data_IF_651327287065
#
_entry.id   IF_651327287065
#
_cell.length_a   1.000
_cell.length_b   1.000
_cell.length_c   1.000
_cell.angle_alpha   90.00
_cell.angle_beta   90.00
_cell.angle_gamma   90.00
#
_symmetry.space_group_name_H-M   'P 1'
#
loop_
_entity.id
_entity.type
_entity.pdbx_description
1 polymer ?
#
# COMPACT_ATOMS: atom_id res chain seq x y z
N UNK A 1 -3.55 -6.36 27.26
CA UNK A 1 -2.86 -7.08 26.50
C UNK A 1 -3.51 -8.34 25.20
N UNK A 2 -4.04 -8.64 25.51
CA UNK A 2 -4.86 -9.83 24.49
C UNK A 2 -5.91 -9.27 23.88
N UNK A 3 -6.78 -8.24 24.12
CA UNK A 3 -7.02 -7.72 22.18
C UNK A 3 -6.22 -7.68 21.03
N UNK A 4 -4.88 -6.57 21.06
CA UNK A 4 -3.70 -6.66 20.43
C UNK A 4 -3.28 -7.56 19.91
N UNK A 5 -3.09 -8.70 20.76
CA UNK A 5 -2.58 -9.82 20.11
C UNK A 5 -3.88 -11.03 19.62
N UNK A 6 -4.76 -11.39 19.79
CA UNK A 6 -5.82 -11.47 19.57
C UNK A 6 -5.93 -10.98 17.82
N UNK A 7 -5.81 -9.90 17.55
CA UNK A 7 -6.41 -9.21 16.45
C UNK A 7 -5.03 -9.71 15.23
N UNK A 8 -3.97 -9.56 15.88
CA UNK A 8 -2.75 -9.94 15.05
C UNK A 8 -3.10 -11.36 14.31
N UNK A 9 -3.08 -12.03 15.79
CA UNK A 9 -3.47 -13.83 15.31
C UNK A 9 -4.33 -14.37 14.15
N UNK A 10 -5.30 -12.98 14.46
CA UNK A 10 -6.56 -13.42 13.49
C UNK A 10 -6.14 -12.70 11.73
N UNK A 11 -5.39 -11.55 11.86
CA UNK A 11 -5.25 -10.67 10.80
C UNK A 11 -4.20 -11.51 10.03
N UNK A 12 -3.01 -12.04 10.18
CA UNK A 12 -1.99 -12.40 9.12
C UNK A 12 -2.79 -13.83 8.74
N UNK A 13 -3.10 -14.83 9.74
CA UNK A 13 -3.38 -15.93 8.58
C UNK A 13 -4.35 -15.76 7.61
N UNK A 14 -5.56 -14.34 8.00
CA UNK A 14 -6.42 -13.98 7.36
C UNK A 14 -6.01 -13.44 5.75
N UNK A 15 -4.69 -12.59 5.79
CA UNK A 15 -3.70 -11.88 4.90
C UNK A 15 -2.93 -12.84 4.29
N UNK A 16 -3.09 -14.03 4.90
CA UNK A 16 -1.86 -15.09 4.18
C UNK A 16 -3.06 -15.96 3.03
N UNK A 17 -4.17 -16.23 3.79
CA UNK A 17 -5.45 -17.08 3.66
C UNK A 17 -5.62 -16.22 1.95
N UNK A 18 -6.44 -15.06 2.17
CA UNK A 18 -6.46 -14.37 0.93
C UNK A 18 -5.50 -14.15 -0.18
N UNK A 19 -4.26 -14.29 -0.18
CA UNK A 19 -3.17 -14.07 -1.17
C UNK A 19 -3.08 -15.62 -1.62
N UNK A 20 -3.59 -16.51 -0.73
CA UNK A 20 -3.66 -17.97 -1.61
C UNK A 20 -4.91 -18.32 -1.57
N UNK A 21 -5.77 -18.39 -1.77
CA UNK A 21 -7.02 -18.15 -2.60
C UNK A 21 -7.30 -17.64 -3.88
N UNK A 22 -6.26 -16.53 -4.26
CA UNK A 22 -6.17 -16.15 -5.40
C UNK A 22 -6.53 -14.85 -5.54
N UNK A 23 -6.37 -14.19 -6.95
CA UNK A 23 -6.46 -12.84 -7.44
C UNK A 23 -7.68 -12.15 -7.34
N UNK A 24 -9.19 -12.79 -7.39
CA UNK A 24 -10.27 -12.42 -7.12
C UNK A 24 -10.64 -11.98 -5.81
N UNK A 25 -10.45 -13.26 -4.89
CA UNK A 25 -10.46 -12.34 -3.49
C UNK A 25 -9.21 -11.98 -3.25
N UNK A 26 -8.33 -11.40 -3.39
CA UNK A 26 -6.85 -10.18 -3.20
C UNK A 26 -7.50 -9.00 -3.85
N UNK A 27 -8.41 -8.85 -5.02
CA UNK A 27 -9.09 -7.92 -5.45
C UNK A 27 -10.26 -7.44 -4.79
N UNK A 28 -11.09 -8.08 -4.28
CA UNK A 28 -12.27 -7.79 -3.24
C UNK A 28 -11.82 -7.02 -2.15
N UNK A 29 -10.93 -7.98 -1.18
CA UNK A 29 -10.12 -7.66 -0.41
C UNK A 29 -9.47 -6.22 -0.09
N UNK A 30 -8.88 -5.82 -1.57
CA UNK A 30 -8.30 -4.44 -1.34
C UNK A 30 -8.81 -3.11 -2.02
N UNK A 31 -10.38 -3.79 -3.07
CA UNK A 31 -11.23 -2.74 -3.31
C UNK A 31 -11.79 -2.41 -1.66
N UNK A 32 -12.66 -3.24 -0.63
CA UNK A 32 -12.86 -3.01 0.78
C UNK A 32 -12.14 -2.06 1.29
N UNK A 33 -11.01 -2.36 1.64
CA UNK A 33 -10.08 -1.81 2.59
C UNK A 33 -9.58 -0.21 1.82
N UNK A 34 -9.58 -0.57 0.11
CA UNK A 34 -9.18 0.86 -0.26
C UNK A 34 -10.28 1.67 -0.33
N UNK A 35 -11.33 1.13 -0.33
CA UNK A 35 -13.01 2.51 -0.29
C UNK A 35 -12.92 2.57 1.49
N UNK A 36 -12.75 2.16 1.63
CA UNK A 36 -12.60 2.45 3.70
C UNK A 36 -11.29 3.41 3.84
N UNK A 37 -10.40 2.93 2.82
CA UNK A 37 -9.14 3.87 3.55
C UNK A 37 -9.13 5.03 2.66
N UNK A 38 -9.65 5.44 1.81
CA UNK A 38 -9.92 6.68 1.29
C UNK A 38 -10.91 7.03 1.60
N UNK A 39 -12.16 7.23 2.11
CA UNK A 39 -12.98 7.33 3.14
C UNK A 39 -12.64 8.30 4.29
N UNK A 40 -12.08 7.69 4.63
CA UNK A 40 -11.37 7.89 6.27
C UNK A 40 -9.79 8.59 5.78
N UNK A 41 -9.10 9.10 4.43
CA UNK A 41 -8.64 10.16 4.12
C UNK A 41 -9.22 11.32 4.09
N UNK A 42 -10.43 11.42 3.45
CA UNK A 42 -11.44 12.45 3.09
C UNK A 42 -11.67 12.95 4.04
N UNK A 43 -12.01 12.11 4.84
CA UNK A 43 -13.12 12.31 6.36
C UNK A 43 -11.89 13.32 7.36
N UNK A 44 -10.41 13.15 6.99
CA UNK A 44 -9.66 13.67 8.04
C UNK A 44 -9.10 15.14 7.28
N UNK A 45 -9.22 15.16 5.32
CA UNK A 45 -9.51 16.11 5.10
C UNK A 45 -10.44 17.25 5.38
N UNK A 46 -11.14 16.78 5.29
CA UNK A 46 -12.94 17.50 5.73
C UNK A 46 -12.49 18.25 7.31
N UNK A 47 -11.78 17.04 8.08
CA UNK A 47 -11.48 17.71 9.44
C UNK A 47 -10.60 19.15 9.23
N UNK A 48 -9.86 19.04 8.51
CA UNK A 48 -8.77 20.24 8.47
C UNK A 48 -9.43 21.33 7.42
N UNK A 49 -10.92 21.34 7.57
CA UNK A 49 -11.77 22.38 6.46
C UNK A 49 -11.58 22.42 4.99
N UNK A 50 -11.06 21.57 4.15
CA UNK A 50 -10.85 20.86 3.09
C UNK A 50 -12.38 20.22 2.28
N UNK A 51 -12.93 20.27 1.24
CA UNK A 51 -14.05 19.45 0.76
C UNK A 51 -13.76 19.22 -0.54
N UNK A 52 -12.99 18.18 -0.43
CA UNK A 52 -12.35 16.75 -1.55
C UNK A 52 -13.71 15.97 -1.82
N UNK A 53 -13.64 15.36 -3.43
CA UNK A 53 -14.85 14.79 -3.76
C UNK A 53 -14.74 13.51 -3.43
N UNK A 54 -15.29 12.83 -2.30
CA UNK A 54 -15.51 11.75 -1.94
C UNK A 54 -15.60 10.50 -3.12
N UNK A 55 -16.88 11.01 -3.67
CA UNK A 55 -17.76 10.16 -5.02
C UNK A 55 -16.35 10.06 -6.30
N UNK A 56 -15.68 11.05 -6.64
CA UNK A 56 -14.93 10.60 -7.13
C UNK A 56 -13.48 10.30 -6.49
N UNK A 57 -12.94 10.42 -5.59
CA UNK A 57 -11.97 9.67 -4.90
C UNK A 57 -12.16 8.01 -5.07
N UNK A 58 -13.66 7.85 -4.71
CA UNK A 58 -13.94 6.53 -4.35
C UNK A 58 -13.79 5.49 -5.86
N UNK A 59 -14.88 6.55 -6.79
CA UNK A 59 -14.24 5.91 -8.47
C UNK A 59 -12.77 5.79 -8.72
N UNK A 60 -12.02 6.52 -8.28
CA UNK A 60 -11.06 6.16 -8.62
C UNK A 60 -10.20 5.26 -8.14
N UNK A 61 -10.69 4.90 -6.68
CA UNK A 61 -10.17 3.52 -6.37
C UNK A 61 -10.91 2.35 -6.88
N UNK A 62 -11.52 2.43 -7.39
CA UNK A 62 -12.60 1.02 -7.73
C UNK A 62 -11.76 1.11 -9.12
N UNK A 63 -11.39 2.23 -9.90
CA UNK A 63 -10.90 2.25 -11.10
C UNK A 63 -9.25 1.63 -10.88
N UNK A 64 -8.74 1.81 -10.06
CA UNK A 64 -7.09 1.20 -9.78
C UNK A 64 -7.59 -0.03 -9.57
N UNK A 65 -8.26 -0.37 -8.73
CA UNK A 65 -8.16 -1.79 -8.62
C UNK A 65 -8.49 -2.57 -9.93
N UNK A 66 -9.27 -2.31 -10.60
CA UNK A 66 -10.14 -2.95 -11.42
C UNK A 66 -8.93 -2.68 -13.03
N UNK A 67 -8.12 -1.68 -12.81
CA UNK A 67 -6.70 -1.75 -13.46
C UNK A 67 -6.05 -3.05 -13.24
N UNK A 68 -5.55 -2.90 -12.32
CA UNK A 68 -4.62 -3.73 -11.28
C UNK A 68 -4.96 -5.27 -11.72
N UNK A 69 -6.45 -5.36 -11.68
CA UNK A 69 -6.95 -6.62 -11.92
C UNK A 69 -6.95 -7.09 -12.71
N UNK A 70 -6.99 -6.19 -13.93
CA UNK A 70 -7.13 -6.61 -15.48
C UNK A 70 -5.91 -6.39 -16.12
N UNK A 71 -4.75 -5.84 -15.63
CA UNK A 71 -3.15 -5.61 -15.85
C UNK A 71 -2.94 -4.94 -16.87
N UNK A 72 -3.57 -3.98 -16.89
CA UNK A 72 -3.29 -2.40 -17.71
C UNK A 72 -2.62 -1.50 -17.46
N UNK A 73 -1.39 -1.90 -17.07
CA UNK A 73 -0.27 -0.37 -16.55
C UNK A 73 -0.47 0.84 -17.32
N UNK A 74 -0.47 0.98 -18.74
CA UNK A 74 -0.76 2.13 -19.46
C UNK A 74 -1.38 2.63 -19.32
N UNK A 75 -2.44 2.57 -18.91
CA UNK A 75 -3.84 3.10 -18.37
C UNK A 75 -4.11 4.10 -17.10
N UNK A 76 -2.75 3.79 -16.49
CA UNK A 76 -2.46 4.49 -15.23
C UNK A 76 -2.84 6.00 -15.12
N UNK A 77 -1.84 6.52 -16.31
CA UNK A 77 -2.15 8.36 -16.86
C UNK A 77 -3.73 8.52 -17.13
N UNK A 78 -4.38 7.83 -17.83
CA UNK A 78 -6.16 7.95 -18.05
C UNK A 78 -6.97 7.88 -16.71
N UNK A 79 -6.55 6.72 -16.10
CA UNK A 79 -7.32 7.00 -14.35
C UNK A 79 -6.95 8.07 -13.69
N UNK A 80 -5.62 8.91 -13.91
CA UNK A 80 -4.70 9.51 -13.39
C UNK A 80 -5.95 11.32 -13.80
N UNK A 81 -5.75 10.97 -15.06
CA UNK A 81 -6.39 11.92 -15.37
C UNK A 81 -8.13 12.30 -15.60
N UNK A 82 -8.87 11.39 -15.37
CA UNK A 82 -9.83 10.97 -15.70
C UNK A 82 -10.29 11.09 -13.83
N UNK A 83 -9.41 11.19 -12.97
CA UNK A 83 -9.95 11.84 -11.89
C UNK A 83 -9.78 13.27 -11.41
N UNK A 84 -8.39 13.87 -12.41
CA UNK A 84 -8.34 15.12 -12.45
C UNK A 84 -9.54 16.11 -12.67
N UNK A 85 -9.99 15.38 -13.94
CA UNK A 85 -11.21 16.11 -15.00
C UNK A 85 -12.16 16.26 -14.23
N UNK A 86 -12.66 15.00 -13.60
CA UNK A 86 -14.41 14.69 -13.35
C UNK A 86 -13.98 15.87 -11.52
N UNK A 87 -12.78 15.66 -10.82
CA UNK A 87 -12.29 16.59 -9.52
C UNK A 87 -13.28 17.78 -10.20
N UNK A 88 -12.35 18.65 -10.76
CA UNK A 88 -12.32 19.82 -11.12
C UNK A 88 -13.81 20.08 -11.69
N UNK A 89 -14.49 19.73 -12.68
CA UNK A 89 -15.68 19.78 -12.93
C UNK A 89 -16.78 19.61 -11.93
N UNK A 90 -16.58 18.70 -10.77
CA UNK A 90 -17.32 18.49 -9.75
C UNK A 90 -17.55 19.74 -8.89
N UNK A 91 -16.18 20.06 -8.67
CA UNK A 91 -15.88 20.87 -8.08
C UNK A 91 -16.34 22.41 -8.20
N UNK A 92 -16.25 22.60 -9.72
CA UNK A 92 -16.76 23.73 -10.12
C UNK A 92 -18.12 23.82 -10.51
N UNK A 93 -18.84 22.88 -10.58
CA UNK A 93 -20.41 22.62 -10.60
C UNK A 93 -21.40 22.57 -9.08
N UNK A 94 -20.28 22.19 -8.48
CA UNK A 94 -20.92 21.77 -6.95
C UNK A 94 -20.81 22.91 -5.95
N UNK A 95 -19.52 23.10 -6.10
CA UNK A 95 -19.05 24.20 -4.63
C UNK A 95 -18.60 25.46 -5.13
N UNK A 96 -19.34 26.19 -6.55
CA UNK A 96 -18.65 27.82 -6.35
C UNK A 96 -17.38 28.15 -6.78
N UNK A 97 -16.07 26.81 -6.77
CA UNK A 97 -14.95 27.36 -7.18
C UNK A 97 -14.31 27.71 -5.56
N UNK A 98 -14.81 27.60 -4.62
CA UNK A 98 -13.81 27.85 -3.53
C UNK A 98 -12.94 26.91 -3.15
N UNK A 99 -11.61 27.28 -3.13
CA UNK A 99 -10.33 26.11 -3.28
C UNK A 99 -10.39 25.01 -3.98
N UNK A 100 -11.08 24.86 -4.83
CA UNK A 100 -11.22 23.70 -6.12
C UNK A 100 -9.80 22.70 -6.51
N UNK A 101 -8.94 24.37 -6.37
CA UNK A 101 -7.61 23.16 -6.90
C UNK A 101 -7.17 22.92 -5.32
N UNK A 102 -7.19 22.98 -4.39
CA UNK A 102 -6.98 22.42 -3.79
C UNK A 102 -7.49 21.17 -3.03
N UNK A 103 -9.17 21.40 -3.11
CA UNK A 103 -10.08 19.93 -2.94
C UNK A 103 -9.41 19.01 -3.92
N UNK A 104 -9.59 19.56 -5.59
CA UNK A 104 -9.33 18.12 -6.36
C UNK A 104 -7.83 18.20 -6.23
N UNK A 105 -6.58 18.78 -5.31
CA UNK A 105 -5.50 18.19 -5.39
C UNK A 105 -5.53 17.16 -4.02
N UNK A 106 -6.02 17.29 -3.20
CA UNK A 106 -6.43 16.27 -1.89
C UNK A 106 -7.31 15.34 -2.53
N UNK A 107 -8.39 15.28 -3.50
CA UNK A 107 -9.12 14.35 -4.27
C UNK A 107 -8.07 13.39 -4.47
N UNK A 108 -7.41 13.73 -5.64
CA UNK A 108 -6.00 12.99 -6.65
C UNK A 108 -5.39 12.54 -5.58
N UNK A 109 -5.26 13.44 -4.33
CA UNK A 109 -3.53 12.38 -3.40
C UNK A 109 -4.56 11.51 -2.90
N UNK A 110 -5.44 11.50 -2.45
CA UNK A 110 -6.34 10.29 -1.96
C UNK A 110 -6.36 9.15 -2.81
N UNK A 111 -7.18 8.93 -4.01
CA UNK A 111 -7.49 8.50 -5.04
C UNK A 111 -6.27 7.45 -4.99
N UNK A 112 -4.51 7.97 -5.68
CA UNK A 112 -3.81 7.43 -6.00
C UNK A 112 -2.76 6.96 -4.97
N UNK A 113 -3.08 7.82 -4.17
CA UNK A 113 -2.02 7.22 -2.91
C UNK A 113 -3.09 5.83 -2.11
N UNK A 114 -4.12 6.09 -2.38
CA UNK A 114 -4.88 4.54 -1.84
C UNK A 114 -5.03 3.67 -2.83
N UNK A 115 -5.61 4.37 -3.94
CA UNK A 115 -5.62 3.12 -4.97
C UNK A 115 -4.57 2.77 -5.53
N UNK A 116 -3.65 3.54 -6.19
CA UNK A 116 -2.54 2.97 -6.98
C UNK A 116 -1.71 1.65 -6.20
N UNK A 117 -1.35 1.69 -4.62
CA UNK A 117 -0.38 0.74 -4.30
C UNK A 117 -1.37 -0.74 -4.12
N UNK A 118 -2.87 -0.54 -4.20
CA UNK A 118 -4.07 -1.75 -4.18
C UNK A 118 -3.67 -2.16 -5.90
N UNK A 119 -3.44 -1.32 -6.80
CA UNK A 119 -3.32 -2.03 -8.09
C UNK A 119 -2.41 -2.46 -8.18
N UNK A 120 -1.10 -2.17 -7.89
CA UNK A 120 0.97 -2.57 -7.68
C UNK A 120 0.22 -4.13 -7.17
N UNK A 121 0.19 -4.13 -5.38
CA UNK A 121 -0.05 -5.34 -5.54
C UNK A 121 -0.91 -6.49 -6.59
N UNK A 122 -2.18 -6.07 -6.44
CA UNK A 122 -2.83 -6.88 -7.85
C UNK A 122 -1.65 -7.45 -8.77
N UNK A 123 -1.20 -6.28 -9.90
CA UNK A 123 -0.29 -6.66 -10.95
C UNK A 123 1.06 -7.32 -10.07
N UNK A 124 1.50 -7.07 -9.20
CA UNK A 124 2.66 -7.76 -8.37
C UNK A 124 2.02 -9.51 -8.24
N UNK A 125 0.56 -9.50 -7.82
CA UNK A 125 0.28 -10.75 -7.89
C UNK A 125 0.41 -11.49 -9.09
N UNK A 126 -0.04 -10.99 -9.85
CA UNK A 126 -0.02 -11.37 -11.39
C UNK A 126 1.39 -11.74 -12.31
N UNK A 127 2.19 -11.09 -12.05
CA UNK A 127 3.77 -11.19 -12.57
C UNK A 127 4.17 -12.23 -12.38
N UNK A 128 4.80 -13.01 -14.15
CA UNK A 128 5.65 -14.35 -13.82
C UNK A 128 4.82 -14.89 -13.99
N UNK A 129 3.46 -15.13 -13.91
CA UNK A 129 2.46 -16.44 -13.55
C UNK A 129 1.81 -16.68 -12.17
N UNK A 130 1.39 -17.25 -11.68
CA UNK A 130 0.37 -17.46 -10.55
C UNK A 130 1.24 -18.16 -9.66
N UNK A 131 2.40 -18.73 -9.42
CA UNK A 131 3.64 -19.11 -8.88
C UNK A 131 4.58 -17.64 -8.90
N UNK A 132 4.91 -17.48 -9.77
CA UNK A 132 6.43 -16.01 -9.50
C UNK A 132 5.64 -15.25 -9.33
N UNK A 133 4.03 -14.46 -9.15
CA UNK A 133 3.65 -13.53 -8.40
C UNK A 133 3.36 -13.55 -6.96
N UNK A 134 2.75 -14.27 -6.63
CA UNK A 134 2.43 -15.27 -5.21
C UNK A 134 4.07 -14.72 -4.27
N UNK A 135 4.82 -14.96 -4.74
CA UNK A 135 6.28 -14.79 -4.13
C UNK A 135 6.53 -13.42 -4.25
N UNK A 136 6.46 -12.67 -5.16
CA UNK A 136 6.78 -11.22 -5.24
C UNK A 136 5.94 -10.45 -4.31
N UNK A 137 4.60 -11.16 -4.26
CA UNK A 137 3.53 -10.50 -3.38
C UNK A 137 4.00 -10.55 -1.67
N UNK A 138 3.92 -11.83 -1.52
CA UNK A 138 4.28 -12.51 -0.17
C UNK A 138 6.05 -11.57 0.21
N UNK A 139 7.26 -11.80 -0.25
CA UNK A 139 8.44 -11.01 -0.08
C UNK A 139 7.90 -9.60 0.07
N UNK A 140 7.08 -8.76 -0.95
CA UNK A 140 6.75 -7.18 -0.28
C UNK A 140 5.85 -7.14 1.22
N UNK A 141 5.07 -8.38 1.42
CA UNK A 141 4.14 -8.14 2.74
C UNK A 141 5.27 -8.55 3.61
N UNK A 142 5.84 -9.49 4.03
CA UNK A 142 7.20 -10.07 4.83
C UNK A 142 7.77 -9.35 4.83
N UNK A 143 8.71 -8.51 3.95
CA UNK A 143 9.79 -7.20 3.78
C UNK A 143 9.05 -6.17 5.11
N UNK A 144 8.05 -5.48 4.56
CA UNK A 144 7.48 -4.42 5.30
C UNK A 144 7.04 -4.80 6.93
N UNK A 145 6.47 -6.08 6.90
CA UNK A 145 6.35 -7.09 8.31
C UNK A 145 7.62 -6.62 9.26
N UNK A 146 8.80 -7.24 8.22
CA UNK A 146 10.14 -6.83 9.38
C UNK A 146 10.92 -5.51 9.30
N UNK A 147 10.78 -5.29 8.37
CA UNK A 147 10.75 -3.31 8.57
C UNK A 147 10.18 -2.76 9.76
N UNK A 148 8.70 -2.82 9.80
CA UNK A 148 8.32 -2.72 11.22
C UNK A 148 8.88 -3.12 12.14
N UNK A 149 8.74 -4.07 12.55
CA UNK A 149 9.32 -5.05 13.46
C UNK A 149 10.83 -4.77 14.08
N UNK A 150 11.39 -4.28 12.86
CA UNK A 150 12.77 -4.07 12.94
C UNK A 150 12.96 -2.54 13.70
N UNK A 151 12.60 -1.46 13.23
CA UNK A 151 12.27 -0.10 13.30
C UNK A 151 11.70 -0.21 14.64
N UNK A 152 10.51 -0.55 14.65
CA UNK A 152 10.26 -0.77 16.39
C UNK A 152 11.29 -1.02 17.47
N UNK A 153 11.45 -2.14 17.38
CA UNK A 153 12.75 -3.03 18.41
C UNK A 153 14.46 -2.25 18.26
N UNK A 154 14.58 -1.11 16.98
CA UNK A 154 15.79 -1.06 16.65
C UNK A 154 15.89 0.29 17.53
N UNK A 155 14.81 0.88 17.24
CA UNK A 155 14.33 2.32 17.47
C UNK A 155 14.44 2.51 18.63
N UNK A 156 13.58 1.34 19.87
CA UNK A 156 13.66 1.43 21.12
C UNK A 156 14.94 0.67 21.83
N UNK A 157 15.42 0.17 21.62
CA UNK A 157 16.93 -0.59 21.56
C UNK A 157 18.25 1.02 21.32
N UNK A 158 17.88 1.32 20.47
CA UNK A 158 19.31 2.30 19.73
C UNK A 158 18.79 3.57 19.93
N UNK A 159 17.67 3.98 19.87
CA UNK A 159 17.36 4.93 19.81
C UNK A 159 17.81 6.42 20.07
N UNK A 160 18.53 6.98 19.57
CA UNK A 160 19.35 8.43 20.02
C UNK A 160 18.36 9.58 18.84
N UNK A 161 18.88 9.32 17.76
CA UNK A 161 18.50 10.54 17.04
C UNK A 161 17.10 10.24 16.57
N UNK A 162 16.41 11.23 16.76
CA UNK A 162 14.58 11.71 16.26
C UNK A 162 14.52 11.64 14.18
N UNK A 163 14.05 11.41 13.60
CA UNK A 163 13.99 11.32 12.31
C UNK A 163 12.89 12.58 12.10
N UNK A 164 12.05 12.23 12.44
CA UNK A 164 10.71 13.74 12.35
C UNK A 164 10.16 14.01 13.40
N UNK A 165 10.62 14.71 14.57
CA UNK A 165 10.40 15.13 15.79
C UNK A 165 8.92 15.71 15.68
N UNK A 166 8.64 16.52 14.56
CA UNK A 166 7.16 17.51 14.58
C UNK A 166 6.43 16.46 13.63
N UNK A 167 6.45 15.32 13.09
CA UNK A 167 5.72 14.47 12.42
C UNK A 167 5.14 13.23 13.25
N UNK A 168 6.12 12.58 14.16
CA UNK A 168 6.09 11.61 14.28
C UNK A 168 7.15 11.30 15.93
N UNK A 169 6.81 11.86 16.93
CA UNK A 169 7.59 11.90 17.88
C UNK A 169 8.56 10.50 17.96
N UNK A 170 8.02 9.30 17.96
CA UNK A 170 8.71 8.52 18.34
C UNK A 170 9.69 7.14 17.44
N UNK A 171 9.52 8.08 16.02
CA UNK A 171 10.72 7.47 14.96
C UNK A 171 12.07 8.03 14.97
N UNK A 172 13.02 6.86 15.19
CA UNK A 172 14.52 7.39 14.88
C UNK A 172 14.88 6.83 14.21
N UNK A 173 16.41 7.59 14.08
CA UNK A 173 17.11 7.33 12.83
C UNK A 173 17.77 5.76 12.67
N UNK A 174 18.11 5.37 13.96
CA UNK A 174 18.51 3.89 14.26
C UNK A 174 17.81 2.75 14.16
N UNK A 175 16.31 3.63 14.63
CA UNK A 175 15.22 2.30 14.05
C UNK A 175 15.00 2.38 12.90
N UNK A 176 15.25 3.53 11.84
CA UNK A 176 14.88 3.40 10.42
C UNK A 176 15.76 2.34 9.81
N UNK A 177 17.24 2.87 9.83
CA UNK A 177 18.39 1.88 9.27
C UNK A 177 18.29 0.51 9.86
N UNK A 178 17.49 -0.32 11.18
CA UNK A 178 17.91 -1.38 11.87
C UNK A 178 16.10 -1.94 11.12
N UNK A 179 15.38 -0.93 10.73
CA UNK A 179 14.16 -1.77 9.67
C UNK A 179 14.97 -1.63 8.16
N UNK A 180 15.31 -1.09 7.68
CA UNK A 180 16.20 -1.59 6.24
C UNK A 180 16.89 -2.44 6.39
N UNK A 181 17.64 -2.90 7.14
CA UNK A 181 18.43 -4.22 7.49
C UNK A 181 17.46 -5.40 7.75
N UNK A 182 16.75 -5.20 8.52
CA UNK A 182 15.80 -6.44 8.53
C UNK A 182 14.88 -6.83 7.22
N UNK A 183 14.12 -5.53 6.46
CA UNK A 183 13.78 -5.98 5.47
C UNK A 183 14.82 -6.49 4.26
N UNK A 184 15.90 -5.56 4.12
CA UNK A 184 16.91 -6.47 3.33
C UNK A 184 17.23 -8.18 3.60
N UNK A 185 17.21 -8.60 5.04
CA UNK A 185 17.80 -9.78 5.76
C UNK A 185 16.49 -10.30 5.13
N UNK A 186 15.25 -9.88 4.91
CA UNK A 186 14.08 -10.58 4.90
C UNK A 186 14.21 -11.37 3.33
N UNK A 187 14.22 -10.11 2.34
CA UNK A 187 14.55 -10.31 1.27
C UNK A 187 15.14 -11.29 0.59
N UNK A 188 16.74 -11.65 1.07
CA UNK A 188 17.61 -12.41 1.09
C UNK A 188 16.95 -13.94 1.51
N UNK A 189 16.68 -13.74 2.99
CA UNK A 189 15.97 -15.21 3.23
C UNK A 189 15.05 -15.87 2.92
N UNK A 190 13.84 -14.60 2.44
CA UNK A 190 12.72 -15.63 1.26
C UNK A 190 13.57 -15.59 0.27
N UNK A 191 13.99 -15.29 -0.57
CA UNK A 191 14.69 -15.59 -1.28
C UNK A 191 15.57 -17.11 -1.17
N UNK A 192 16.34 -17.52 -0.40
CA UNK A 192 16.72 -18.55 -0.33
C UNK A 192 16.11 -19.89 -0.18
N UNK A 193 14.87 -19.39 0.95
CA UNK A 193 14.18 -20.04 1.41
C UNK A 193 13.02 -20.97 0.66
N UNK A 194 12.87 -19.74 -0.74
CA UNK A 194 11.99 -19.76 -1.77
C UNK A 194 12.24 -20.89 -2.54
N UNK A 195 13.82 -20.39 -2.98
CA UNK A 195 14.37 -21.38 -4.19
C UNK A 195 14.67 -22.95 -3.73
N UNK A 196 14.98 -23.09 -2.22
CA UNK A 196 14.96 -24.80 -1.68
C UNK A 196 13.47 -24.96 -1.01
N UNK A 197 12.76 -24.60 -0.80
CA UNK A 197 11.53 -25.18 -0.06
C UNK A 197 10.04 -24.89 -1.14
N UNK A 198 9.75 -23.75 -1.67
CA UNK A 198 9.06 -23.38 -2.31
C UNK A 198 8.69 -23.43 -4.27
N UNK A 199 10.33 -23.84 -4.53
CA UNK A 199 10.23 -24.06 -5.88
C UNK A 199 10.11 -22.72 -7.09
N UNK A 200 10.89 -21.80 -6.12
CA UNK A 200 10.79 -20.34 -7.52
C UNK A 200 12.53 -20.06 -7.91
N UNK A 201 12.20 -20.99 -8.79
CA UNK A 201 13.80 -20.80 -9.77
C UNK A 201 13.45 -19.08 -10.08
N UNK A 202 12.69 -18.52 -10.02
CA UNK A 202 12.85 -17.14 -11.49
C UNK A 202 12.61 -16.13 -10.35
N UNK A 203 13.19 -15.84 -9.44
CA UNK A 203 13.11 -14.96 -8.45
C UNK A 203 14.87 -14.38 -8.35
N UNK A 204 15.29 -13.34 -9.21
CA UNK A 204 16.70 -12.90 -9.18
C UNK A 204 16.72 -12.19 -7.89
N UNK A 205 18.08 -12.00 -7.46
CA UNK A 205 18.66 -11.28 -6.46
C UNK A 205 18.45 -10.09 -6.52
N UNK A 206 18.84 -9.29 -7.38
CA UNK A 206 17.80 -7.63 -7.69
C UNK A 206 16.38 -7.65 -7.86
N UNK A 207 15.59 -8.48 -8.18
CA UNK A 207 14.56 -8.27 -7.55
C UNK A 207 13.71 -8.01 -6.06
N UNK A 208 14.73 -9.55 -5.24
CA UNK A 208 14.55 -9.69 -4.01
C UNK A 208 15.02 -8.54 -3.27
N UNK A 209 15.86 -7.57 -3.86
CA UNK A 209 16.98 -6.08 -2.90
C UNK A 209 15.82 -5.74 -3.17
N UNK A 210 15.70 -4.75 -4.54
CA UNK A 210 14.30 -3.49 -4.96
C UNK A 210 13.47 -3.88 -4.08
N UNK A 211 12.75 -5.15 -3.86
CA UNK A 211 11.36 -5.12 -2.89
C UNK A 211 11.96 -5.09 -1.76
N UNK A 212 13.21 -5.49 -1.01
CA UNK A 212 13.33 -5.40 0.58
C UNK A 212 13.41 -3.76 1.28
N UNK A 213 13.81 -2.97 0.10
CA UNK A 213 14.22 -1.71 0.23
C UNK A 213 13.00 -0.82 0.41
#
# INVERSE_FOLDING_TARGET
MNQRVLSALIAIPLALLVIVLGRAYLAATLLAFGILGVREFYKLAQFSGYGPSERVGVLGVIAFVALGYLGLPQTVGLVVTAVVITSLVWQTLVFEGQNSIANSAITLLGSVYVGLPMAVALMLRSTGGGHAGFGYLLIAILTVWATDIGAYYGGKALGKRKLAPKVSPNKTCEGAIMGLVCGVATGVAVRWLGAALLWWPHLSLGHSLVLAV
#
